data_IF_091334115209
#
_entry.id   IF_091334115209
#
_cell.length_a   1.000
_cell.length_b   1.000
_cell.length_c   1.000
_cell.angle_alpha   90.00
_cell.angle_beta   90.00
_cell.angle_gamma   90.00
#
_symmetry.space_group_name_H-M   'P 1'
#
loop_
_entity.id
_entity.type
_entity.pdbx_description
1 polymer ?
#
# COMPACT_ATOMS: atom_id res chain seq x y z
N UNK A 1 -29.98 1.08 17.17
CA UNK A 1 -28.40 1.28 17.17
C UNK A 1 -28.42 -0.56 17.10
N UNK A 2 -27.71 -0.93 15.79
CA UNK A 2 -28.04 -2.46 15.20
C UNK A 2 -27.30 -3.49 16.21
N UNK A 3 -27.69 -4.33 17.09
CA UNK A 3 -26.97 -5.19 17.95
C UNK A 3 -26.52 -6.17 17.06
N UNK A 4 -24.79 -5.76 16.14
CA UNK A 4 -24.48 -6.70 15.78
C UNK A 4 -23.76 -8.08 16.53
N UNK A 5 -24.27 -9.11 17.03
CA UNK A 5 -23.22 -10.31 17.41
C UNK A 5 -22.44 -10.70 16.99
N UNK A 6 -22.04 -10.40 15.43
CA UNK A 6 -21.41 -10.78 14.78
C UNK A 6 -20.23 -10.40 15.22
N UNK A 7 -19.06 -11.09 14.81
CA UNK A 7 -17.36 -10.20 14.48
C UNK A 7 -16.88 -10.50 12.83
N UNK A 8 -15.75 -9.76 12.32
CA UNK A 8 -15.44 -9.67 11.12
C UNK A 8 -14.27 -9.76 10.68
N UNK A 9 -13.18 -10.20 9.75
CA UNK A 9 -12.45 -10.21 9.41
C UNK A 9 -11.81 -9.31 8.94
N UNK A 10 -12.67 -8.12 7.93
CA UNK A 10 -12.08 -7.18 7.87
C UNK A 10 -13.31 -5.75 7.93
N UNK A 11 -13.12 -4.46 8.67
CA UNK A 11 -14.01 -3.41 8.74
C UNK A 11 -13.16 -2.64 8.04
N UNK A 12 -13.85 -2.01 6.95
CA UNK A 12 -13.84 -0.69 6.15
C UNK A 12 -14.52 0.41 6.38
N UNK A 13 -14.30 1.63 7.12
CA UNK A 13 -15.73 2.80 7.60
C UNK A 13 -14.88 4.22 6.91
N UNK A 14 -15.74 4.51 6.76
CA UNK A 14 -15.67 6.21 6.18
C UNK A 14 -16.94 6.54 6.76
N UNK A 15 -16.31 7.52 8.00
CA UNK A 15 -17.30 8.71 8.77
C UNK A 15 -17.33 9.91 8.18
N UNK A 16 -18.45 10.99 9.06
CA UNK A 16 -17.85 12.08 8.52
C UNK A 16 -16.53 12.25 9.15
N UNK A 17 -16.22 13.26 8.32
CA UNK A 17 -15.04 13.70 8.51
C UNK A 17 -14.28 15.15 9.52
N UNK A 18 -15.72 16.23 10.28
CA UNK A 18 -15.36 16.87 10.88
C UNK A 18 -15.12 18.00 10.12
N UNK A 19 -15.97 18.47 8.96
CA UNK A 19 -15.82 19.26 8.43
C UNK A 19 -16.40 20.58 8.47
N UNK A 20 -17.82 20.64 9.65
CA UNK A 20 -18.46 21.57 9.90
C UNK A 20 -19.60 22.03 8.79
N UNK A 21 -20.36 21.17 8.25
CA UNK A 21 -20.56 21.35 6.65
C UNK A 21 -21.93 19.65 6.45
N UNK A 22 -23.11 20.35 5.74
CA UNK A 22 -24.10 19.70 5.52
C UNK A 22 -23.56 18.85 4.40
N UNK A 23 -23.61 17.48 4.14
CA UNK A 23 -23.64 16.94 2.79
C UNK A 23 -25.29 16.23 2.70
N UNK A 24 -25.40 16.79 0.94
CA UNK A 24 -26.79 16.86 0.12
C UNK A 24 -26.46 15.42 -1.28
N UNK A 25 -27.08 14.97 -1.09
CA UNK A 25 -27.08 13.65 -1.94
C UNK A 25 -28.22 13.49 -2.60
N UNK A 26 -28.36 13.84 -4.04
CA UNK A 26 -29.90 13.18 -4.67
C UNK A 26 -29.76 11.82 -4.90
N UNK A 27 -30.45 11.40 -4.43
CA UNK A 27 -30.88 9.89 -5.13
C UNK A 27 -31.30 9.73 -6.56
N UNK A 28 -31.06 8.48 -7.43
CA UNK A 28 -31.98 8.46 -8.94
C UNK A 28 -33.41 8.90 -8.68
N UNK A 29 -33.83 8.73 -8.10
CA UNK A 29 -35.54 8.28 -7.87
C UNK A 29 -36.15 10.11 -7.44
N UNK A 30 -35.11 11.03 -7.22
CA UNK A 30 -35.30 12.38 -7.22
C UNK A 30 -35.28 12.75 -5.65
N UNK A 31 -35.27 11.60 -4.82
CA UNK A 31 -35.34 12.16 -3.13
C UNK A 31 -34.13 12.58 -2.51
N UNK A 32 -33.80 13.79 -1.56
CA UNK A 32 -32.87 14.09 -1.36
C UNK A 32 -32.44 13.67 0.18
N UNK A 33 -31.21 13.19 0.07
CA UNK A 33 -30.55 12.38 1.55
C UNK A 33 -29.69 13.60 2.16
N UNK A 34 -29.62 13.73 3.10
CA UNK A 34 -28.23 14.90 3.93
C UNK A 34 -27.81 14.26 5.07
N UNK A 35 -26.80 14.46 5.16
CA UNK A 35 -26.41 14.19 6.94
C UNK A 35 -25.46 15.45 7.19
N UNK A 36 -25.64 15.54 8.38
CA UNK A 36 -24.64 16.67 8.78
C UNK A 36 -23.43 16.06 9.33
N UNK A 37 -22.29 17.06 9.40
CA UNK A 37 -21.19 16.96 9.87
C UNK A 37 -20.41 17.94 10.65
N UNK A 38 -21.43 18.54 11.36
CA UNK A 38 -21.66 19.29 12.12
C UNK A 38 -21.56 19.38 13.49
N UNK A 39 -20.46 19.55 14.37
CA UNK A 39 -19.75 18.79 15.82
C UNK A 39 -19.57 20.61 16.75
N UNK A 40 -19.88 20.23 18.11
CA UNK A 40 -19.61 21.13 18.67
C UNK A 40 -18.33 21.93 18.80
N UNK A 41 -17.27 21.39 18.80
CA UNK A 41 -15.89 21.27 18.46
C UNK A 41 -15.05 20.02 18.13
N UNK A 42 -14.13 20.04 17.18
CA UNK A 42 -13.09 19.01 16.90
C UNK A 42 -13.16 18.07 17.64
N UNK A 43 -12.75 18.81 19.24
CA UNK A 43 -12.38 17.50 20.02
C UNK A 43 -13.48 16.91 20.21
N UNK A 44 -14.69 17.05 20.16
CA UNK A 44 -16.07 16.45 20.64
C UNK A 44 -15.92 15.31 19.01
N UNK A 45 -15.75 15.73 17.85
CA UNK A 45 -15.77 14.99 16.88
C UNK A 45 -14.65 13.76 16.65
N UNK A 46 -13.39 14.38 17.21
CA UNK A 46 -12.25 13.11 17.64
C UNK A 46 -13.01 12.02 18.76
N UNK A 47 -13.24 12.75 19.82
CA UNK A 47 -13.60 12.02 20.91
C UNK A 47 -15.02 10.67 20.30
N UNK A 48 -15.63 11.54 19.63
CA UNK A 48 -17.02 10.50 19.00
C UNK A 48 -16.50 9.51 17.97
N UNK A 49 -15.08 9.58 17.26
CA UNK A 49 -14.44 8.96 16.21
C UNK A 49 -13.74 8.09 17.02
N UNK A 50 -13.10 8.35 18.19
CA UNK A 50 -12.58 7.60 18.51
C UNK A 50 -13.23 6.03 19.30
N UNK A 51 -14.38 6.86 19.74
CA UNK A 51 -15.45 5.41 20.23
C UNK A 51 -16.00 4.70 19.25
N UNK A 52 -16.09 5.42 18.12
CA UNK A 52 -16.46 4.20 17.02
C UNK A 52 -15.50 3.53 16.49
N UNK A 53 -14.20 4.07 16.32
CA UNK A 53 -12.85 3.00 15.95
C UNK A 53 -12.39 1.97 17.33
N UNK A 54 -12.85 2.15 18.61
CA UNK A 54 -12.85 1.28 19.47
C UNK A 54 -14.00 -0.32 19.43
N UNK A 55 -15.18 0.67 18.97
CA UNK A 55 -16.53 -0.12 18.75
C UNK A 55 -16.08 -1.27 17.29
N UNK A 56 -15.76 -0.07 16.58
CA UNK A 56 -15.34 -1.32 15.09
C UNK A 56 -14.42 -2.58 15.56
N UNK A 57 -13.28 -2.32 16.34
CA UNK A 57 -12.05 -2.99 16.26
C UNK A 57 -12.47 -4.14 17.54
N UNK A 58 -13.30 -3.90 18.06
CA UNK A 58 -14.45 -4.62 19.37
C UNK A 58 -15.02 -5.73 18.66
N UNK A 59 -15.52 -5.87 17.39
CA UNK A 59 -16.16 -6.34 16.49
C UNK A 59 -15.04 -6.79 15.44
N UNK A 60 -13.36 -7.00 15.52
CA UNK A 60 -12.90 -7.87 14.62
C UNK A 60 -12.80 -9.07 15.47
N UNK A 61 -12.46 -10.14 14.47
CA UNK A 61 -12.31 -11.73 14.75
C UNK A 61 -11.14 -11.24 15.73
N UNK A 62 -10.20 -12.41 16.49
CA UNK A 62 -8.98 -12.55 16.41
C UNK A 62 -8.36 -12.29 15.82
N UNK A 63 -8.17 -12.53 14.36
CA UNK A 63 -7.07 -11.98 13.12
C UNK A 63 -7.99 -11.50 12.57
N UNK A 64 -8.05 -9.85 12.26
CA UNK A 64 -8.72 -9.32 11.96
C UNK A 64 -7.72 -7.83 11.22
N UNK A 65 -8.74 -6.96 10.33
CA UNK A 65 -7.97 -5.50 9.69
C UNK A 65 -8.80 -4.71 10.19
N UNK A 66 -8.66 -3.65 10.57
CA UNK A 66 -10.09 -2.24 10.61
C UNK A 66 -9.08 -1.20 9.44
N UNK A 67 -10.11 -0.34 8.51
CA UNK A 67 -9.20 0.69 7.43
C UNK A 67 -10.53 1.56 7.86
N UNK A 68 -9.42 3.03 8.48
CA UNK A 68 -10.68 4.14 8.77
C UNK A 68 -10.42 4.71 7.80
N UNK A 69 -10.97 5.27 7.14
CA UNK A 69 -11.06 6.21 6.15
C UNK A 69 -11.24 7.64 6.56
N UNK A 70 -10.33 8.67 6.61
CA UNK A 70 -10.52 10.46 6.90
C UNK A 70 -9.69 11.22 6.56
N UNK A 71 -9.73 12.69 6.98
CA UNK A 71 -8.34 13.65 6.36
C UNK A 71 -7.23 13.00 7.63
N UNK A 72 -5.91 13.42 7.01
CA UNK A 72 -5.01 13.54 7.86
C UNK A 72 -4.92 13.54 9.39
N UNK A 73 -5.93 14.96 9.57
CA UNK A 73 -5.19 15.06 11.03
C UNK A 73 -6.14 14.88 12.17
N UNK A 74 -7.27 14.24 11.50
CA UNK A 74 -8.80 13.16 12.08
C UNK A 74 -7.87 11.74 12.58
N UNK A 75 -7.50 11.25 11.29
CA UNK A 75 -6.69 9.86 12.22
C UNK A 75 -5.32 10.21 12.45
N UNK A 76 -4.72 11.18 12.45
CA UNK A 76 -3.42 11.60 13.47
C UNK A 76 -4.04 11.85 14.97
N UNK A 77 -5.34 12.35 15.02
CA UNK A 77 -5.62 12.75 16.90
C UNK A 77 -6.06 11.30 16.96
N UNK A 78 -6.89 10.72 16.45
CA UNK A 78 -7.81 9.82 16.67
C UNK A 78 -6.74 8.76 17.99
N UNK A 79 -5.95 8.70 16.96
CA UNK A 79 -4.72 7.31 18.13
C UNK A 79 -4.14 8.40 19.36
N UNK A 80 -4.60 9.38 19.32
CA UNK A 80 -4.74 9.35 21.05
C UNK A 80 -5.23 9.33 21.82
N UNK A 81 -6.88 9.51 21.15
CA UNK A 81 -8.29 9.24 22.02
C UNK A 81 -8.28 7.38 22.21
N UNK A 82 -8.02 6.94 20.99
CA UNK A 82 -8.43 5.17 21.35
C UNK A 82 -7.68 4.54 22.48
N UNK A 83 -8.42 3.90 22.85
CA UNK A 83 -7.89 2.18 24.11
C UNK A 83 -6.58 2.11 23.49
N UNK A 84 -5.78 2.13 24.39
CA UNK A 84 -4.55 1.53 24.01
C UNK A 84 -4.37 0.44 23.41
N UNK A 85 -4.75 -0.88 23.50
CA UNK A 85 -4.95 -1.95 22.83
C UNK A 85 -5.03 -1.60 21.19
N UNK A 86 -6.18 -0.93 20.97
CA UNK A 86 -6.23 -0.22 19.42
C UNK A 86 -5.49 0.67 18.60
N UNK A 87 -4.79 1.51 19.74
CA UNK A 87 -3.35 2.39 19.31
C UNK A 87 -2.34 1.49 19.34
N UNK A 88 -2.10 0.79 19.85
CA UNK A 88 -1.24 -0.28 19.87
C UNK A 88 -1.31 -1.66 18.89
N UNK A 89 -2.39 -1.81 18.07
CA UNK A 89 -2.66 -2.35 16.90
C UNK A 89 -2.13 -1.50 15.30
N UNK A 90 -2.01 -0.20 15.72
CA UNK A 90 -1.84 0.38 14.41
C UNK A 90 -0.45 -0.05 13.37
N UNK A 91 -0.79 -0.29 12.23
CA UNK A 91 -0.54 -0.85 11.07
C UNK A 91 0.67 -0.18 10.78
N UNK A 92 -0.26 0.39 9.50
CA UNK A 92 -0.02 1.84 8.71
C UNK A 92 -1.00 2.78 8.51
N UNK A 93 -0.49 3.67 7.73
CA UNK A 93 -1.24 4.74 7.00
C UNK A 93 -0.91 4.92 5.83
N UNK A 94 -2.08 4.37 5.06
CA UNK A 94 -2.35 4.56 3.35
C UNK A 94 -2.62 6.18 2.90
N UNK A 95 -1.90 6.85 2.20
CA UNK A 95 -2.11 7.82 1.34
C UNK A 95 -2.92 7.70 0.41
N UNK A 96 -4.28 8.39 0.35
CA UNK A 96 -4.81 8.29 -1.34
C UNK A 96 -4.93 9.20 -2.14
N UNK A 97 -4.72 9.35 -2.85
CA UNK A 97 -5.16 10.60 -4.09
C UNK A 97 -6.37 10.44 -4.39
N UNK A 98 -7.30 10.96 -3.44
CA UNK A 98 -8.86 11.18 -4.04
C UNK A 98 -9.04 12.01 -5.17
N UNK A 99 -8.66 12.76 -5.80
CA UNK A 99 -8.48 13.59 -6.56
C UNK A 99 -7.58 14.38 -7.39
N UNK A 100 -7.69 15.03 -8.65
CA UNK A 100 -6.66 14.95 -10.10
C UNK A 100 -5.99 16.81 -9.09
N UNK A 101 -5.32 17.02 -10.01
CA UNK A 101 -4.90 18.59 -9.66
C UNK A 101 -5.87 19.75 -9.65
N UNK A 102 -5.76 20.69 -8.22
CA UNK A 102 -7.11 21.95 -8.45
C UNK A 102 -6.25 22.81 -8.74
N UNK A 103 -6.95 23.29 -10.21
CA UNK A 103 -6.25 24.39 -11.01
C UNK A 103 -6.83 26.14 -10.33
N UNK A 104 -7.37 25.73 -9.44
CA UNK A 104 -7.79 27.23 -8.42
C UNK A 104 -7.33 27.42 -7.51
N UNK A 105 -5.51 26.62 -7.23
CA UNK A 105 -5.58 26.97 -5.59
C UNK A 105 -4.50 28.34 -6.22
N UNK A 106 -4.40 29.34 -5.41
CA UNK A 106 -3.44 30.03 -5.51
C UNK A 106 -2.35 30.83 -4.68
N UNK A 107 -2.87 29.94 -2.91
CA UNK A 107 -1.60 30.35 -2.17
C UNK A 107 -1.80 28.80 -0.96
N UNK A 108 -0.87 28.24 -1.44
CA UNK A 108 -0.31 27.01 -0.54
C UNK A 108 -0.43 25.42 -1.42
N UNK A 109 -0.77 25.01 -0.68
CA UNK A 109 -1.22 23.37 -1.43
C UNK A 109 -2.40 22.88 -1.33
N UNK A 110 -2.98 22.71 -2.88
CA UNK A 110 -4.42 22.05 -3.06
C UNK A 110 -4.18 20.27 -2.27
N UNK A 111 -5.17 20.13 -1.35
CA UNK A 111 -5.36 18.89 -0.38
C UNK A 111 -6.21 18.32 -1.41
N UNK A 112 -5.17 16.89 -2.08
CA UNK A 112 -5.64 15.96 -3.19
C UNK A 112 -5.59 14.21 -2.45
N UNK A 113 -5.02 14.52 -1.44
CA UNK A 113 -4.99 13.08 -0.31
C UNK A 113 -5.87 12.95 0.71
N UNK A 114 -6.53 11.71 0.82
CA UNK A 114 -6.99 11.42 2.10
C UNK A 114 -6.25 10.28 2.31
N UNK A 115 -6.41 10.03 3.59
CA UNK A 115 -5.59 9.05 4.63
C UNK A 115 -6.57 8.11 5.45
N UNK A 116 -6.01 6.92 5.03
CA UNK A 116 -6.86 5.82 5.37
C UNK A 116 -5.83 4.86 6.70
N UNK A 117 -6.34 4.92 8.02
CA UNK A 117 -5.47 4.21 9.27
C UNK A 117 -6.14 3.09 9.42
N UNK A 118 -4.99 1.97 8.72
CA UNK A 118 -5.10 0.77 9.16
C UNK A 118 -4.35 0.08 10.53
N UNK A 119 -5.53 -1.03 11.23
CA UNK A 119 -5.24 -1.70 12.68
C UNK A 119 -5.28 -2.87 12.41
N UNK A 120 -4.42 -3.14 12.67
CA UNK A 120 -4.35 -5.07 12.77
C UNK A 120 -4.80 -5.88 13.94
N UNK A 121 -5.41 -6.44 14.05
CA UNK A 121 -5.69 -7.82 15.29
C UNK A 121 -5.02 -8.75 14.94
N UNK A 122 -4.27 -9.43 15.90
CA UNK A 122 -3.52 -10.84 16.03
C UNK A 122 -2.54 -10.70 14.11
N UNK A 123 -2.93 -11.75 13.66
CA UNK A 123 -2.07 -12.13 12.70
C UNK A 123 -3.37 -12.27 11.69
N UNK A 124 -3.96 -11.23 10.63
CA UNK A 124 -4.91 -11.84 9.32
C UNK A 124 -4.26 -12.04 8.25
N UNK A 125 -5.04 -12.65 7.54
CA UNK A 125 -4.50 -12.92 6.28
C UNK A 125 -4.51 -11.86 4.98
N UNK A 126 -3.01 -11.31 5.02
CA UNK A 126 -2.85 -10.21 3.65
C UNK A 126 -2.18 -11.07 2.24
N UNK A 127 -2.75 -10.95 1.18
CA UNK A 127 -2.79 -11.12 0.05
C UNK A 127 -1.96 -10.23 -0.55
N UNK A 128 -0.74 -10.27 -1.33
CA UNK A 128 0.08 -9.18 -1.88
C UNK A 128 -0.18 -8.92 -3.34
N UNK A 129 -1.31 -7.76 -3.01
CA UNK A 129 -1.08 -7.24 -4.69
C UNK A 129 0.00 -6.61 -5.17
N UNK A 130 0.11 -6.42 -6.70
CA UNK A 130 0.88 -6.11 -7.35
C UNK A 130 0.32 -5.25 -8.35
N UNK A 131 1.12 -3.80 -8.50
CA UNK A 131 0.69 -3.11 -9.87
C UNK A 131 1.93 -3.03 -10.62
N UNK A 132 1.54 -2.62 -12.14
CA UNK A 132 2.72 -2.57 -13.03
C UNK A 132 4.04 -1.55 -12.90
N UNK A 133 4.91 -2.10 -13.24
CA UNK A 133 5.88 -1.12 -13.53
C UNK A 133 5.84 -0.03 -14.02
N UNK A 134 6.42 0.90 -13.33
CA UNK A 134 6.77 2.38 -14.42
C UNK A 134 7.30 2.07 -15.42
N UNK A 135 6.24 2.61 -16.51
CA UNK A 135 7.17 2.35 -17.97
C UNK A 135 8.58 2.81 -18.36
N UNK A 136 9.16 3.80 -17.69
CA UNK A 136 10.53 4.46 -17.61
C UNK A 136 11.35 3.82 -16.57
N UNK A 137 10.71 3.10 -15.31
CA UNK A 137 11.73 2.08 -14.47
C UNK A 137 11.81 1.08 -15.60
N UNK A 138 11.24 0.42 -16.00
CA UNK A 138 11.00 -1.17 -16.65
C UNK A 138 11.80 -0.79 -17.87
N UNK A 139 11.61 0.13 -18.32
CA UNK A 139 12.97 0.49 -20.35
C UNK A 139 14.35 1.07 -19.13
N UNK A 140 13.91 1.53 -18.32
CA UNK A 140 15.61 1.67 -17.75
C UNK A 140 16.31 0.48 -16.94
N UNK A 141 15.33 -1.04 -16.25
CA UNK A 141 16.15 -1.60 -15.91
C UNK A 141 16.24 -2.88 -16.50
N UNK A 142 14.99 -3.25 -17.98
CA UNK A 142 15.21 -4.28 -18.77
C UNK A 142 16.06 -3.77 -19.93
N UNK A 143 17.12 -3.61 -20.00
CA UNK A 143 18.44 -3.17 -21.10
C UNK A 143 18.78 -4.09 -21.66
N UNK A 144 19.02 -5.10 -21.61
CA UNK A 144 19.94 -6.50 -21.46
C UNK A 144 18.84 -7.46 -22.71
N UNK A 145 19.13 -7.87 -23.57
CA UNK A 145 18.56 -8.44 -24.64
C UNK A 145 19.21 -10.05 -24.75
N UNK A 146 18.78 -10.92 -24.84
CA UNK A 146 19.22 -11.83 -25.45
C UNK A 146 17.60 -12.58 -26.69
N UNK A 147 17.94 -13.96 -26.90
CA UNK A 147 17.01 -14.63 -28.03
C UNK A 147 15.82 -15.00 -26.68
N UNK A 148 15.39 -15.24 -25.48
CA UNK A 148 14.68 -14.70 -24.86
C UNK A 148 13.57 -13.66 -24.78
N UNK A 149 14.69 -12.89 -24.55
CA UNK A 149 13.66 -11.62 -24.69
C UNK A 149 14.67 -10.45 -23.88
N UNK A 150 13.86 -9.41 -22.79
CA UNK A 150 14.83 -8.30 -22.14
C UNK A 150 14.84 -8.53 -21.20
N UNK A 151 15.93 -8.34 -20.00
CA UNK A 151 15.95 -8.40 -19.21
C UNK A 151 17.02 -7.59 -18.18
N UNK A 152 16.60 -7.55 -16.90
CA UNK A 152 17.93 -6.70 -16.23
C UNK A 152 18.56 -7.75 -15.74
N UNK A 153 19.68 -6.77 -14.86
CA UNK A 153 20.67 -7.98 -13.93
C UNK A 153 20.65 -7.49 -12.69
N UNK A 154 20.62 -8.96 -11.96
CA UNK A 154 20.56 -9.06 -10.55
C UNK A 154 21.60 -9.76 -10.15
N UNK A 155 21.93 -8.74 -8.98
CA UNK A 155 23.60 -8.87 -8.13
C UNK A 155 23.81 -10.37 -7.31
N UNK A 156 24.47 -11.38 -7.57
CA UNK A 156 24.67 -12.56 -6.96
C UNK A 156 25.17 -12.51 -6.15
N UNK A 157 26.52 -11.22 -5.75
CA UNK A 157 27.26 -11.02 -5.23
C UNK A 157 26.85 -10.57 -3.53
N UNK A 158 27.92 -10.70 -2.88
CA UNK A 158 27.05 -10.10 -1.53
C UNK A 158 27.75 -8.30 -1.10
N UNK A 159 27.34 -7.93 0.10
CA UNK A 159 27.75 -6.54 0.04
C UNK A 159 28.82 -6.18 1.19
N UNK A 160 29.16 -5.32 1.90
CA UNK A 160 29.49 -5.13 2.77
C UNK A 160 29.59 -5.41 4.42
N UNK A 161 27.85 -4.50 4.12
CA UNK A 161 27.04 -4.30 5.00
C UNK A 161 26.41 -6.18 5.19
N UNK A 162 26.50 -6.89 4.19
CA UNK A 162 25.57 -8.49 4.54
C UNK A 162 26.89 -9.45 3.68
N UNK A 163 28.19 -9.62 4.54
CA UNK A 163 28.44 -10.77 3.85
C UNK A 163 28.03 -12.08 3.62
N UNK A 164 28.37 -12.68 2.74
CA UNK A 164 27.86 -13.89 2.19
C UNK A 164 29.05 -15.21 2.52
N UNK A 165 28.28 -16.24 1.93
CA UNK A 165 29.21 -17.62 1.69
C UNK A 165 30.66 -16.82 1.10
N UNK A 166 31.70 -17.36 0.96
CA UNK A 166 33.04 -16.79 0.20
C UNK A 166 33.38 -18.51 -0.69
N UNK A 167 33.28 -18.47 -1.70
CA UNK A 167 33.50 -19.45 -2.58
C UNK A 167 34.49 -18.97 -4.26
N UNK A 168 34.94 -19.83 -4.64
CA UNK A 168 35.64 -19.51 -6.17
C UNK A 168 34.59 -20.07 -6.80
N UNK A 169 33.83 -19.72 -7.93
CA UNK A 169 32.69 -20.24 -8.69
C UNK A 169 32.78 -19.45 -10.47
N UNK A 170 34.16 -20.48 -11.26
CA UNK A 170 34.26 -21.04 -12.90
C UNK A 170 35.16 -18.83 -12.55
N UNK A 171 36.04 -19.13 -11.61
CA UNK A 171 36.99 -17.93 -11.50
C UNK A 171 36.50 -16.40 -11.03
N UNK A 172 35.24 -16.46 -10.67
CA UNK A 172 34.60 -15.62 -9.68
C UNK A 172 34.59 -15.90 -8.62
N UNK A 173 35.32 -14.68 -7.48
CA UNK A 173 35.26 -14.74 -5.66
C UNK A 173 34.90 -13.31 -5.07
N UNK A 174 33.84 -13.01 -5.48
CA UNK A 174 33.56 -11.74 -5.07
C UNK A 174 33.90 -11.30 -3.02
N UNK A 175 34.23 -10.11 -3.31
CA UNK A 175 34.93 -9.51 -1.88
C UNK A 175 33.55 -9.80 -0.61
N UNK A 176 32.94 -10.02 -1.04
CA UNK A 176 31.44 -10.52 0.49
C UNK A 176 31.14 -11.67 0.01
N UNK A 177 31.34 -12.75 -0.81
CA UNK A 177 31.10 -13.65 -1.34
C UNK A 177 30.04 -14.08 -1.99
N UNK A 178 28.99 -14.76 -2.18
CA UNK A 178 27.75 -14.96 -2.91
C UNK A 178 26.80 -14.96 -1.94
N UNK A 179 25.44 -14.20 -2.47
CA UNK A 179 24.42 -14.45 -1.61
C UNK A 179 23.29 -15.70 -1.87
N UNK A 180 23.70 -16.72 -3.18
CA UNK A 180 23.43 -17.90 -3.12
C UNK A 180 24.30 -18.72 -3.17
N UNK A 181 24.03 -20.30 -2.98
CA UNK A 181 24.65 -21.25 -2.79
C UNK A 181 25.10 -21.37 -4.08
N UNK A 182 26.35 -22.80 -3.96
CA UNK A 182 27.52 -23.11 -5.39
C UNK A 182 26.04 -23.68 -6.45
N UNK A 183 24.86 -24.41 -5.01
CA UNK A 183 24.66 -25.70 -6.23
C UNK A 183 22.91 -24.23 -7.07
N UNK A 184 22.74 -23.35 -6.33
CA UNK A 184 22.14 -22.51 -6.60
C UNK A 184 22.51 -21.64 -8.10
N UNK A 185 23.79 -21.55 -7.90
CA UNK A 185 24.92 -20.94 -9.27
C UNK A 185 24.73 -21.91 -10.41
N UNK A 186 24.88 -23.11 -9.94
CA UNK A 186 25.02 -24.27 -11.20
C UNK A 186 23.43 -24.86 -11.45
N UNK A 187 22.54 -24.54 -11.04
CA UNK A 187 21.07 -24.23 -11.60
C UNK A 187 20.83 -23.48 -12.57
N UNK A 188 21.05 -22.45 -11.70
CA UNK A 188 20.89 -21.27 -12.81
C UNK A 188 21.61 -20.99 -14.38
N UNK A 189 22.48 -21.61 -14.18
CA UNK A 189 23.80 -21.44 -15.13
C UNK A 189 23.39 -22.57 -16.52
N UNK A 190 22.85 -23.96 -15.80
CA UNK A 190 22.19 -24.64 -16.49
C UNK A 190 21.26 -24.50 -17.37
N UNK A 191 20.09 -23.45 -17.02
CA UNK A 191 19.16 -22.71 -17.22
C UNK A 191 19.28 -21.47 -18.06
N UNK A 192 20.65 -21.34 -18.50
CA UNK A 192 21.39 -19.96 -19.00
C UNK A 192 20.38 -18.38 -18.64
N UNK A 193 20.74 -18.41 -17.17
CA UNK A 193 19.64 -17.63 -16.43
C UNK A 193 21.18 -16.72 -15.88
N UNK A 194 22.30 -17.28 -16.23
CA UNK A 194 23.60 -16.00 -15.35
C UNK A 194 23.94 -14.83 -16.96
N UNK A 195 24.38 -14.04 -16.42
CA UNK A 195 25.07 -13.16 -16.85
C UNK A 195 26.46 -12.84 -16.51
N UNK A 196 27.33 -13.65 -17.03
CA UNK A 196 29.12 -13.32 -16.65
C UNK A 196 29.42 -11.91 -17.56
N UNK A 197 29.65 -10.66 -16.33
CA UNK A 197 30.56 -9.59 -16.63
C UNK A 197 31.72 -9.81 -16.48
N UNK A 198 32.50 -8.47 -16.34
CA UNK A 198 33.87 -8.77 -16.34
C UNK A 198 34.42 -9.01 -14.93
N UNK A 199 33.81 -8.64 -14.13
CA UNK A 199 34.04 -8.94 -12.39
C UNK A 199 33.36 -9.46 -11.78
N UNK A 200 31.69 -9.57 -12.10
CA UNK A 200 30.86 -10.21 -11.60
C UNK A 200 29.63 -11.47 -12.74
N UNK A 201 29.04 -12.09 -11.77
CA UNK A 201 27.92 -12.70 -11.92
C UNK A 201 27.03 -12.11 -11.72
N UNK A 202 25.70 -11.96 -12.54
CA UNK A 202 24.72 -11.68 -12.31
C UNK A 202 23.31 -12.95 -12.47
N UNK A 203 22.25 -12.71 -11.87
CA UNK A 203 21.15 -13.36 -12.20
C UNK A 203 20.23 -12.76 -13.28
N UNK A 204 19.96 -12.85 -14.49
CA UNK A 204 19.02 -12.71 -15.31
C UNK A 204 17.80 -12.62 -14.71
N UNK A 205 16.66 -11.36 -15.22
CA UNK A 205 15.40 -11.44 -14.01
C UNK A 205 14.55 -11.26 -15.75
N UNK A 206 14.08 -12.02 -16.49
CA UNK A 206 13.01 -11.30 -17.78
C UNK A 206 12.06 -10.53 -17.56
N UNK A 207 11.74 -9.53 -18.25
CA UNK A 207 10.50 -8.61 -18.16
C UNK A 207 9.21 -9.16 -18.30
N UNK A 208 9.05 -10.92 -19.04
CA UNK A 208 7.68 -10.94 -18.88
C UNK A 208 7.69 -11.67 -17.59
N UNK A 209 8.33 -12.37 -16.95
CA UNK A 209 8.77 -12.94 -15.47
C UNK A 209 8.19 -11.79 -14.49
N UNK A 210 8.35 -10.96 -14.95
CA UNK A 210 8.20 -9.33 -13.42
C UNK A 210 6.37 -9.48 -13.49
N UNK A 211 6.16 -9.93 -11.68
CA UNK A 211 5.14 -9.71 -11.31
C UNK A 211 4.32 -8.56 -11.37
N UNK A 212 5.74 -7.08 -11.29
CA UNK A 212 5.28 -5.64 -11.12
C UNK A 212 5.88 -5.72 -9.88
N UNK A 213 5.40 -4.38 -9.38
CA UNK A 213 5.77 -3.71 -7.74
C UNK A 213 4.97 -4.54 -6.64
N UNK A 214 5.10 -4.69 -5.48
CA UNK A 214 3.93 -5.01 -4.36
C UNK A 214 3.41 -3.41 -4.86
N UNK A 215 1.82 -3.55 -4.44
CA UNK A 215 1.40 -2.00 -3.73
C UNK A 215 1.58 -1.38 -1.98
N UNK A 216 2.02 -0.07 -2.67
CA UNK A 216 2.17 0.62 -1.10
C UNK A 216 1.75 1.26 -0.27
N UNK A 217 1.37 2.00 0.32
CA UNK A 217 1.40 2.91 1.31
C UNK A 217 0.49 4.25 0.21
N UNK A 218 1.28 4.56 -0.86
CA UNK A 218 1.08 5.47 -1.53
C UNK A 218 0.10 4.68 -2.80
N UNK A 219 -1.20 5.34 -3.00
CA UNK A 219 -2.14 5.02 -3.63
C UNK A 219 -2.88 6.36 -4.44
N UNK A 220 -1.54 6.25 -5.99
CA UNK A 220 -2.03 7.12 -6.85
C UNK A 220 -2.77 6.61 -7.98
N UNK A 221 -2.54 5.16 -8.26
CA UNK A 221 -3.42 4.86 -9.06
C UNK A 221 -4.52 4.30 -8.91
N UNK A 222 -5.30 4.45 -7.92
CA UNK A 222 -6.62 4.07 -7.49
C UNK A 222 -7.54 5.26 -7.71
N UNK A 223 -8.18 4.68 -9.00
CA UNK A 223 -9.11 5.96 -9.66
C UNK A 223 -10.25 6.53 -9.05
N UNK A 224 -10.59 7.32 -8.67
CA UNK A 224 -11.88 7.82 -8.18
C UNK A 224 -12.89 7.91 -9.54
N UNK A 225 -13.99 7.34 -8.99
CA UNK A 225 -15.16 7.96 -9.48
C UNK A 225 -15.89 9.09 -10.02
N UNK A 226 -16.07 9.53 -11.05
CA UNK A 226 -16.52 10.86 -11.79
C UNK A 226 -18.08 10.67 -11.42
N UNK A 227 -18.45 11.44 -10.97
CA UNK A 227 -20.05 11.38 -11.29
C UNK A 227 -20.96 11.18 -12.80
N UNK A 228 -20.09 11.12 -13.68
CA UNK A 228 -20.55 11.11 -15.06
C UNK A 228 -20.56 9.99 -15.53
N UNK A 229 -19.44 9.13 -14.73
CA UNK A 229 -19.02 7.51 -15.03
C UNK A 229 -20.47 6.66 -14.25
N UNK A 230 -21.41 7.03 -13.84
CA UNK A 230 -22.56 6.48 -12.46
C UNK A 230 -23.76 5.94 -13.51
N UNK A 231 -23.70 6.63 -14.85
CA UNK A 231 -24.24 6.48 -15.63
C UNK A 231 -24.39 5.79 -17.08
N UNK A 232 -23.17 5.21 -16.93
CA UNK A 232 -22.73 3.86 -18.19
C UNK A 232 -22.41 2.56 -17.69
N UNK A 233 -23.38 1.86 -16.73
CA UNK A 233 -23.34 0.64 -16.00
C UNK A 233 -24.58 0.26 -16.08
#
# INVERSE_FOLDING_TARGET
MIHLDQTFDLVYMDPPFGLQRDFKMQESDGSEKSFSDHWTSFDDYIDWYADIINKAYSKLNKDGWLYAHNNFIGNALVLSKVDRKVRDSFYTNISWKRSGPKNNIKNGWGNIVDSILVLRKGNPYFEVEYTSLDPVYAFNSFKNKDDVGYYALAKVSGEKSRPCARFDYKGYNPEFGFRITREKLEELSAQDLLHYGSNNIYKKIYSHESTGVPVQTLWDDVYFIRRSEKHKR
#
